data_IF_086422140461
#
_entry.id   IF_086422140461
#
_cell.length_a   1.000
_cell.length_b   1.000
_cell.length_c   1.000
_cell.angle_alpha   90.00
_cell.angle_beta   90.00
_cell.angle_gamma   90.00
#
_symmetry.space_group_name_H-M   'P 1'
#
loop_
_entity.id
_entity.type
_entity.pdbx_description
1 polymer ?
#
# COMPACT_ATOMS: atom_id res chain seq x y z
N UNK A 1 -9.51 3.67 -18.34
CA UNK A 1 -8.70 3.67 -17.24
C UNK A 1 -7.30 3.82 -17.47
N UNK A 2 -6.95 4.86 -16.29
CA UNK A 2 -5.43 5.16 -16.82
C UNK A 2 -4.55 3.88 -15.65
N UNK A 3 -3.56 3.53 -16.47
CA UNK A 3 -2.73 2.59 -15.90
C UNK A 3 -1.60 3.30 -15.05
N UNK A 4 -1.36 2.38 -13.55
CA UNK A 4 -0.69 2.78 -12.43
C UNK A 4 0.22 2.25 -11.64
N UNK A 5 1.00 2.14 -11.42
CA UNK A 5 2.24 1.75 -10.47
C UNK A 5 1.87 1.65 -8.85
N UNK A 6 2.54 0.57 -8.09
CA UNK A 6 2.07 0.59 -6.61
C UNK A 6 4.05 1.25 -6.11
N UNK A 7 3.71 1.32 -5.27
CA UNK A 7 5.51 1.63 -4.25
C UNK A 7 4.97 1.71 -3.09
N UNK A 8 5.66 0.25 -2.73
CA UNK A 8 5.63 0.26 -1.36
C UNK A 8 6.61 0.77 -0.60
N UNK A 9 6.54 1.89 0.40
CA UNK A 9 7.43 1.83 1.03
C UNK A 9 7.84 0.99 2.30
N UNK A 10 9.28 0.53 2.31
CA UNK A 10 9.60 -0.42 3.44
C UNK A 10 10.70 0.62 4.11
N UNK A 11 11.37 1.32 3.99
CA UNK A 11 12.18 1.94 4.57
C UNK A 11 11.44 3.17 6.04
N UNK A 12 12.24 2.75 6.14
CA UNK A 12 12.25 4.02 7.57
C UNK A 12 12.95 3.82 8.77
N UNK A 13 12.93 4.43 10.02
CA UNK A 13 13.60 4.18 11.34
C UNK A 13 13.43 3.00 12.02
N UNK A 14 12.22 2.12 11.17
CA UNK A 14 12.05 0.76 11.75
C UNK A 14 13.30 -0.05 12.17
N UNK A 15 14.82 0.32 11.75
CA UNK A 15 15.89 0.27 12.75
C UNK A 15 16.11 0.17 13.81
N UNK A 16 15.17 1.01 14.66
CA UNK A 16 15.54 1.31 16.09
C UNK A 16 14.73 0.38 17.01
N UNK A 17 13.71 -0.38 16.18
CA UNK A 17 13.00 -1.04 17.11
C UNK A 17 13.73 -2.64 16.81
N UNK A 18 14.55 -2.63 16.21
CA UNK A 18 15.10 -3.96 15.89
C UNK A 18 14.85 -5.73 15.18
N UNK A 19 13.59 -4.79 14.56
CA UNK A 19 12.96 -5.71 13.32
C UNK A 19 12.87 -4.94 12.45
N UNK A 20 12.47 -5.65 11.19
CA UNK A 20 12.56 -4.73 9.78
C UNK A 20 10.63 -5.17 9.90
N UNK A 21 10.04 -4.39 9.34
CA UNK A 21 8.17 -4.45 9.69
C UNK A 21 7.99 -5.14 8.42
N UNK A 22 8.68 -5.05 7.80
CA UNK A 22 8.15 -5.66 6.09
C UNK A 22 8.51 -7.54 5.90
N UNK A 23 9.31 -7.15 6.88
CA UNK A 23 9.29 -9.06 7.04
C UNK A 23 8.58 -9.49 8.19
N UNK A 24 7.81 -9.17 9.00
CA UNK A 24 6.87 -9.07 10.00
C UNK A 24 5.81 -10.02 8.84
N UNK A 25 4.99 -11.26 10.02
CA UNK A 25 4.40 -12.23 8.86
C UNK A 25 2.89 -11.31 9.70
N UNK A 26 1.90 -11.73 9.12
CA UNK A 26 0.93 -11.75 9.58
C UNK A 26 -0.17 -12.78 8.86
N UNK A 27 -0.96 -13.38 9.31
CA UNK A 27 -1.79 -14.70 9.21
C UNK A 27 -1.15 -15.75 8.54
N UNK A 28 0.34 -15.65 8.34
CA UNK A 28 1.71 -16.65 7.87
C UNK A 28 2.00 -15.89 6.71
N UNK A 29 1.81 -14.72 5.93
CA UNK A 29 2.55 -14.00 4.77
C UNK A 29 3.31 -12.65 5.53
N UNK A 30 4.48 -12.40 4.77
CA UNK A 30 4.89 -11.32 5.37
C UNK A 30 4.06 -10.23 4.67
N UNK A 31 4.42 -8.68 5.72
CA UNK A 31 3.75 -8.06 5.38
C UNK A 31 3.96 -7.35 3.82
N UNK A 32 4.92 -7.32 3.07
CA UNK A 32 5.23 -6.66 2.21
C UNK A 32 4.48 -7.69 1.21
N UNK A 33 4.33 -8.92 1.17
CA UNK A 33 3.79 -9.38 0.22
C UNK A 33 2.79 -9.65 0.23
N UNK A 34 1.58 -9.05 1.59
CA UNK A 34 0.03 -8.55 1.37
C UNK A 34 -0.01 -7.57 0.61
N UNK A 35 0.85 -6.22 0.98
CA UNK A 35 0.59 -5.09 0.63
C UNK A 35 0.69 -5.40 -0.69
N UNK A 36 1.94 -6.20 -1.16
CA UNK A 36 2.28 -6.11 -2.67
C UNK A 36 0.55 -6.70 -3.72
N UNK A 37 -0.14 -7.90 -3.02
CA UNK A 37 -1.00 -8.44 -3.11
C UNK A 37 -2.28 -7.14 -3.21
N UNK A 38 -2.12 -6.47 -2.59
CA UNK A 38 -3.66 -5.59 -2.04
C UNK A 38 -3.12 -5.05 -3.18
N UNK A 39 -1.81 -4.38 -3.31
CA UNK A 39 -1.72 -3.30 -5.03
C UNK A 39 -2.06 -3.84 -6.07
N UNK A 40 -1.76 -5.27 -6.08
CA UNK A 40 -2.12 -6.14 -7.68
C UNK A 40 -3.28 -5.89 -7.59
N UNK A 41 -4.31 -6.42 -6.42
CA UNK A 41 -5.76 -6.78 -6.58
C UNK A 41 -6.07 -5.42 -6.79
N UNK A 42 -5.72 -4.07 -6.45
CA UNK A 42 -6.17 -2.75 -6.86
C UNK A 42 -6.07 -2.17 -8.02
N UNK A 43 -5.40 -3.15 -8.87
CA UNK A 43 -5.27 -2.79 -10.34
C UNK A 43 -4.12 -2.32 -10.84
N UNK A 44 -2.86 -2.19 -9.85
CA UNK A 44 -1.45 -1.98 -10.55
C UNK A 44 -1.00 -2.69 -10.79
N UNK A 45 -0.38 -2.04 -11.94
CA UNK A 45 0.67 -3.15 -13.31
C UNK A 45 1.63 -3.44 -13.31
N UNK A 46 1.92 -2.35 -12.32
CA UNK A 46 3.50 -2.94 -11.73
C UNK A 46 3.77 -2.43 -10.11
N UNK A 47 4.23 -3.49 -9.79
CA UNK A 47 4.32 -3.47 -8.10
C UNK A 47 6.69 -3.05 -7.13
N UNK A 48 6.42 -2.08 -7.19
CA UNK A 48 7.84 -2.13 -6.71
C UNK A 48 7.89 -1.74 -4.99
N UNK A 49 9.15 -1.97 -4.26
CA UNK A 49 8.95 -1.48 -2.92
C UNK A 49 10.31 -0.09 -3.10
N UNK A 50 10.08 0.34 -2.43
CA UNK A 50 11.22 1.35 -2.19
C UNK A 50 11.76 1.31 -0.39
N UNK A 51 13.34 0.97 -0.80
CA UNK A 51 14.10 0.95 0.66
C UNK A 51 14.85 -0.11 0.58
N UNK A 52 14.57 -1.37 1.47
CA UNK A 52 15.03 -2.72 1.36
C UNK A 52 14.66 -3.56 0.33
N UNK A 53 15.84 -4.74 0.11
CA UNK A 53 15.27 -5.42 -0.94
C UNK A 53 14.57 -6.76 -0.25
N UNK A 54 13.48 -6.93 -0.33
CA UNK A 54 12.40 -8.11 -0.05
C UNK A 54 12.00 -9.39 -0.82
N UNK A 55 13.09 -9.44 -2.20
CA UNK A 55 12.94 -10.37 -3.21
C UNK A 55 11.53 -9.65 -4.31
N UNK A 56 10.91 -8.63 -4.05
CA UNK A 56 10.54 -8.05 -5.19
C UNK A 56 11.46 -7.23 -6.13
N UNK A 57 10.66 -6.69 -7.19
CA UNK A 57 11.29 -5.12 -7.86
C UNK A 57 11.87 -4.14 -7.06
N UNK A 58 12.50 -3.73 -6.31
CA UNK A 58 12.79 -3.01 -5.87
C UNK A 58 13.58 -1.60 -5.72
N UNK A 59 13.44 -0.33 -5.39
CA UNK A 59 14.34 0.78 -5.96
C UNK A 59 14.94 0.99 -4.32
N UNK A 60 16.72 1.66 -4.51
CA UNK A 60 17.22 1.64 -3.06
C UNK A 60 16.88 3.28 -2.89
N UNK A 61 16.76 3.09 -1.89
CA UNK A 61 16.91 4.49 -0.76
C UNK A 61 17.89 5.63 -1.58
N UNK A 62 17.77 6.87 -1.87
CA UNK A 62 18.25 7.42 -2.55
C UNK A 62 19.98 8.12 -1.75
N UNK A 63 19.67 7.69 -0.47
CA UNK A 63 20.49 8.08 0.65
C UNK A 63 20.28 7.48 1.79
N UNK A 64 21.30 7.23 2.89
CA UNK A 64 20.95 6.71 3.91
C UNK A 64 19.78 7.68 4.83
N UNK A 65 18.77 7.65 5.26
CA UNK A 65 17.68 8.36 6.16
C UNK A 65 17.10 9.32 5.23
N UNK A 66 16.94 8.82 4.17
CA UNK A 66 15.73 9.54 2.80
C UNK A 66 14.46 9.61 3.23
N UNK A 67 14.07 9.60 4.06
CA UNK A 67 12.57 8.95 4.30
C UNK A 67 12.20 8.51 3.89
N UNK A 68 10.57 8.65 4.06
CA UNK A 68 9.36 8.16 3.24
C UNK A 68 9.63 8.91 1.50
N UNK A 69 9.82 10.24 1.51
CA UNK A 69 9.87 11.06 0.56
C UNK A 69 10.69 10.52 -0.28
N UNK A 70 11.92 10.26 -0.16
CA UNK A 70 13.33 9.75 -1.07
C UNK A 70 12.71 8.27 -1.30
N UNK A 71 12.21 7.76 -0.88
CA UNK A 71 11.46 5.94 -1.41
C UNK A 71 10.39 6.40 -2.31
N UNK A 72 9.22 7.54 -2.29
CA UNK A 72 8.59 7.85 -3.04
C UNK A 72 9.30 8.72 -4.59
N UNK A 73 10.13 9.53 -4.59
CA UNK A 73 10.91 9.89 -5.56
C UNK A 73 11.64 8.83 -6.47
N UNK A 74 12.32 8.39 -6.00
CA UNK A 74 12.85 7.22 -6.20
C UNK A 74 12.20 6.01 -7.32
N UNK A 75 10.82 5.49 -6.59
CA UNK A 75 9.71 5.28 -6.70
C UNK A 75 9.05 5.52 -8.38
N UNK A 76 9.13 6.72 -8.00
CA UNK A 76 8.08 7.74 -8.69
C UNK A 76 8.79 7.88 -10.22
N UNK A 77 9.95 7.57 -10.19
CA UNK A 77 11.77 7.68 -11.54
C UNK A 77 11.12 6.50 -11.83
N UNK A 78 11.64 5.45 -11.61
CA UNK A 78 11.59 3.63 -11.56
C UNK A 78 10.37 3.87 -12.53
N UNK A 79 8.93 3.93 -11.69
CA UNK A 79 7.53 3.94 -12.32
C UNK A 79 7.50 4.98 -13.92
N UNK A 80 8.13 6.10 -13.89
CA UNK A 80 7.99 6.89 -15.20
C UNK A 80 8.89 6.40 -15.92
N UNK A 81 9.93 5.46 -15.78
CA UNK A 81 11.18 4.73 -16.88
C UNK A 81 10.82 3.50 -17.36
N UNK A 82 9.20 3.28 -17.21
CA UNK A 82 8.18 2.24 -17.42
C UNK A 82 7.29 2.82 -17.74
N UNK A 83 6.96 3.98 -18.53
CA UNK A 83 5.91 4.86 -19.19
C UNK A 83 4.88 4.81 -18.40
N UNK A 84 4.61 4.71 -17.02
CA UNK A 84 3.73 5.10 -16.20
C UNK A 84 3.64 6.72 -15.58
N UNK A 85 2.39 6.82 -16.02
CA UNK A 85 2.18 8.58 -14.87
C UNK A 85 1.36 8.70 -14.00
N UNK A 86 1.35 7.44 -13.24
CA UNK A 86 0.30 7.70 -12.02
C UNK A 86 0.93 6.52 -11.13
N UNK A 87 1.02 6.69 -9.69
CA UNK A 87 1.65 6.01 -9.03
C UNK A 87 0.52 6.05 -7.98
N UNK A 88 0.19 5.26 -6.92
CA UNK A 88 -0.56 4.33 -5.79
C UNK A 88 0.86 4.34 -4.80
N UNK A 89 0.67 4.79 -3.68
CA UNK A 89 1.67 5.16 -2.46
C UNK A 89 1.14 4.17 -1.37
N UNK A 90 1.61 2.88 -0.99
CA UNK A 90 1.41 2.37 0.47
C UNK A 90 2.92 1.77 1.45
N UNK A 91 2.12 2.05 2.60
CA UNK A 91 3.03 1.55 3.61
C UNK A 91 3.01 0.54 3.91
N UNK A 92 4.29 -0.09 3.84
CA UNK A 92 4.13 -1.96 4.59
C UNK A 92 3.81 -2.24 6.02
N UNK A 93 3.33 -1.32 7.09
CA UNK A 93 2.91 -1.28 8.48
C UNK A 93 1.34 -1.48 8.13
N UNK A 94 0.78 -0.49 7.37
CA UNK A 94 -0.66 -1.01 7.15
C UNK A 94 -1.58 -2.16 6.70
N UNK A 95 -1.55 -3.71 7.15
CA UNK A 95 -1.65 -4.57 6.79
C UNK A 95 -3.20 -5.19 7.09
N UNK A 96 -4.32 -4.45 7.20
CA UNK A 96 -5.62 -4.35 7.03
C UNK A 96 -6.44 -3.38 6.45
N UNK A 97 -5.45 -3.03 5.29
CA UNK A 97 -5.96 -1.41 4.60
C UNK A 97 -6.67 -2.83 3.08
N UNK A 98 -7.61 -2.21 2.66
CA UNK A 98 -8.85 -2.98 1.64
C UNK A 98 -8.19 -2.73 0.29
N UNK A 99 -9.09 -3.35 -0.85
CA UNK A 99 -9.06 -2.32 -2.16
C UNK A 99 -10.05 -1.60 -2.06
N UNK A 100 -11.36 -1.79 -1.02
CA UNK A 100 -12.80 -0.78 -1.43
C UNK A 100 -11.82 0.64 -0.37
N UNK A 101 -11.42 0.55 0.49
CA UNK A 101 -10.50 1.51 1.35
C UNK A 101 -9.22 1.94 0.32
N UNK A 102 -9.50 1.99 -0.71
CA UNK A 102 -8.45 2.26 -2.14
C UNK A 102 -8.86 2.79 -3.11
N UNK A 103 -10.47 1.99 -3.42
CA UNK A 103 -11.12 2.78 -4.37
C UNK A 103 -11.05 4.02 -4.47
N UNK A 104 -11.94 4.92 -3.04
CA UNK A 104 -11.90 6.45 -4.13
C UNK A 104 -10.67 7.78 -3.78
N UNK A 105 -9.49 6.77 -3.87
CA UNK A 105 -8.20 7.19 -4.00
C UNK A 105 -8.04 7.17 -5.50
N UNK A 106 -7.81 5.91 -5.96
CA UNK A 106 -7.76 5.57 -7.32
C UNK A 106 -9.02 5.76 -8.50
N UNK A 107 -10.08 6.87 -7.47
CA UNK A 107 -11.16 7.16 -8.68
C UNK A 107 -10.90 8.70 -8.55
N UNK A 108 -10.19 9.32 -7.31
CA UNK A 108 -9.94 10.73 -7.65
C UNK A 108 -8.87 10.96 -9.22
N UNK A 109 -9.21 12.10 -9.71
CA UNK A 109 -8.92 13.23 -10.43
C UNK A 109 -7.29 13.19 -10.18
N UNK A 110 -6.57 14.38 -11.06
CA UNK A 110 -5.84 14.77 -10.99
C UNK A 110 -5.75 16.02 -10.47
N UNK A 111 -4.58 16.20 -9.24
CA UNK A 111 -3.46 15.24 -9.60
C UNK A 111 -3.45 14.33 -8.61
N UNK A 112 -4.31 14.29 -7.73
CA UNK A 112 -4.33 12.89 -7.16
C UNK A 112 -4.94 13.03 -5.47
N UNK A 113 -4.97 11.85 -4.54
CA UNK A 113 -6.06 12.10 -3.61
C UNK A 113 -4.62 11.32 -2.33
N UNK A 114 -5.04 11.66 -0.94
CA UNK A 114 -5.23 11.11 0.03
C UNK A 114 -5.88 11.24 0.95
N UNK A 115 -6.15 10.59 2.37
CA UNK A 115 -6.69 10.67 3.45
C UNK A 115 -6.69 11.65 4.54
N UNK A 116 -7.32 12.98 5.12
CA UNK A 116 -6.91 13.43 5.61
C UNK A 116 -6.61 13.27 6.48
N UNK A 117 -5.38 14.10 6.95
CA UNK A 117 -4.73 13.31 8.64
C UNK A 117 -3.42 12.48 8.12
N UNK A 118 -3.87 11.20 7.07
CA UNK A 118 -2.95 10.38 6.53
C UNK A 118 -2.29 10.32 5.27
N UNK A 119 -1.04 10.91 4.82
CA UNK A 119 -0.78 11.21 3.53
C UNK A 119 -0.42 9.52 2.86
N UNK A 120 -0.31 8.97 3.83
CA UNK A 120 -0.20 7.24 3.30
C UNK A 120 -1.54 6.67 3.50
N UNK A 121 -2.45 5.91 2.85
CA UNK A 121 -1.94 5.63 1.15
C UNK A 121 -2.15 7.03 0.27
N UNK A 122 -1.59 7.20 -0.27
CA UNK A 122 -1.81 8.54 -1.89
C UNK A 122 -1.30 7.73 -2.98
N UNK A 123 -2.73 8.35 -3.51
CA UNK A 123 -2.67 8.29 -5.47
C UNK A 123 -2.00 9.43 -5.59
N UNK A 124 -1.32 10.21 -6.86
CA UNK A 124 -0.77 11.09 -7.62
C UNK A 124 -0.55 10.64 -9.05
N UNK A 125 -0.45 11.57 -9.60
CA UNK A 125 0.00 11.70 -11.02
C UNK A 125 1.90 12.03 -10.97
N UNK A 126 2.71 11.46 -11.66
CA UNK A 126 3.82 11.74 -10.92
C UNK A 126 4.45 13.02 -11.26
N UNK A 127 3.87 13.94 -12.94
CA UNK A 127 3.88 15.40 -13.11
C UNK A 127 3.50 16.36 -11.58
N UNK A 128 2.80 15.96 -10.75
CA UNK A 128 2.78 16.47 -9.82
C UNK A 128 3.45 16.52 -9.01
N UNK A 129 4.71 15.70 -8.48
CA UNK A 129 5.40 16.39 -7.68
C UNK A 129 6.76 17.35 -7.92
N UNK A 130 6.63 17.63 -6.81
CA UNK A 130 7.60 19.02 -6.94
C UNK A 130 8.52 19.09 -7.35
N UNK A 131 8.71 19.80 -8.35
CA UNK A 131 10.59 19.67 -8.68
C UNK A 131 11.50 19.92 -7.91
N UNK A 132 11.10 20.81 -7.01
CA UNK A 132 12.35 21.00 -5.87
C UNK A 132 11.85 19.87 -4.46
N UNK A 133 11.29 19.01 -4.68
CA UNK A 133 11.35 17.86 -3.46
C UNK A 133 12.46 17.20 -3.37
N UNK A 134 12.66 17.01 -2.22
CA UNK A 134 13.71 16.68 -1.50
C UNK A 134 13.79 15.42 -0.28
N UNK A 135 14.31 14.70 -0.72
CA UNK A 135 14.53 13.40 0.37
C UNK A 135 14.74 14.06 1.89
N UNK A 136 14.21 13.41 2.66
CA UNK A 136 13.68 13.68 4.05
C UNK A 136 12.76 15.06 4.34
N UNK A 137 12.30 15.48 3.26
CA UNK A 137 10.73 15.87 3.74
C UNK A 137 9.42 14.99 4.23
N UNK A 138 8.76 15.55 5.06
CA UNK A 138 7.86 15.08 5.68
C UNK A 138 6.88 14.44 4.35
N UNK A 139 5.75 13.78 4.39
CA UNK A 139 5.49 13.07 3.71
C UNK A 139 4.15 13.97 3.84
N UNK A 140 3.72 15.03 4.42
CA UNK A 140 2.83 15.80 4.13
C UNK A 140 3.07 16.95 3.61
N UNK A 141 4.09 17.50 3.51
CA UNK A 141 4.87 18.60 3.22
C UNK A 141 4.71 18.11 1.43
N UNK A 142 5.13 17.11 1.25
CA UNK A 142 4.67 16.36 -0.44
C UNK A 142 3.84 16.36 -0.45
N UNK A 143 2.48 16.01 0.32
CA UNK A 143 1.07 15.96 -0.33
C UNK A 143 0.55 17.07 -0.77
N UNK A 144 0.86 18.12 0.50
CA UNK A 144 0.47 19.75 -0.03
C UNK A 144 1.17 20.24 -1.31
N UNK A 145 2.33 19.89 -1.37
CA UNK A 145 3.10 20.79 -2.12
C UNK A 145 2.63 20.44 -3.59
N UNK A 146 2.62 19.00 -3.74
CA UNK A 146 1.85 18.54 -4.67
C UNK A 146 0.27 18.54 -5.35
N UNK A 147 -0.56 19.78 -4.43
CA UNK A 147 -1.66 19.53 -4.60
C UNK A 147 -2.51 18.52 -4.20
N UNK A 148 -2.63 17.09 -3.54
CA UNK A 148 -3.40 16.38 -3.80
C UNK A 148 -4.56 16.75 -3.37
N UNK A 149 -5.48 15.94 -3.53
CA UNK A 149 -7.25 16.44 -2.43
C UNK A 149 -7.03 15.57 -1.58
N UNK A 150 -7.36 16.12 -0.25
CA UNK A 150 -7.65 15.36 0.88
C UNK A 150 -8.57 14.70 1.14
N UNK A 151 -9.55 13.21 1.19
CA UNK A 151 -10.19 12.78 1.18
C UNK A 151 -10.87 12.78 2.58
N UNK A 152 -12.42 12.81 2.95
CA UNK A 152 -12.92 12.43 4.41
C UNK A 152 -12.40 11.11 4.38
N UNK A 153 -11.82 10.75 5.69
CA UNK A 153 -11.19 9.48 6.52
C UNK A 153 -12.21 9.69 7.86
N UNK A 154 -13.17 8.85 7.59
CA UNK A 154 -13.73 8.30 9.47
C UNK A 154 -13.08 7.46 10.13
N UNK A 155 -13.35 7.18 11.53
CA UNK A 155 -12.57 6.49 12.34
C UNK A 155 -12.21 5.16 11.87
N UNK A 156 -13.62 4.47 11.36
CA UNK A 156 -13.51 2.72 11.15
C UNK A 156 -12.54 3.12 10.10
N UNK A 157 -12.07 4.10 8.77
CA UNK A 157 -11.43 3.81 7.67
C UNK A 157 -10.12 4.37 8.40
N UNK A 158 -9.92 5.07 9.22
CA UNK A 158 -8.70 5.49 10.01
C UNK A 158 -7.71 4.69 10.91
N UNK A 159 -8.84 3.70 11.71
CA UNK A 159 -8.25 2.74 11.86
C UNK A 159 -7.59 1.72 11.25
N UNK A 160 -8.52 0.97 10.42
CA UNK A 160 -7.47 -0.13 9.24
C UNK A 160 -6.33 0.72 8.38
N UNK A 161 -6.28 1.99 8.22
CA UNK A 161 -5.13 2.56 7.42
C UNK A 161 -4.13 3.09 8.57
N UNK A 162 -4.30 3.07 10.07
CA UNK A 162 -2.77 3.03 10.97
C UNK A 162 -2.36 2.05 10.82
N UNK A 163 -1.26 1.85 10.71
CA UNK A 163 -0.11 1.02 10.92
C UNK A 163 -0.14 0.43 12.21
N UNK A 164 0.51 -0.73 12.50
CA UNK A 164 0.51 -1.40 13.76
C UNK A 164 2.13 -1.41 14.22
N UNK A 165 2.43 -0.04 15.29
CA UNK A 165 3.53 0.13 15.25
C UNK A 165 4.40 -0.73 16.62
N UNK A 166 3.13 -1.42 17.05
CA UNK A 166 3.36 -2.19 18.93
C UNK A 166 2.76 -3.72 18.48
N UNK A 167 3.13 -4.46 19.55
CA UNK A 167 2.44 -5.57 19.24
C UNK A 167 1.46 -5.98 19.63
N UNK A 168 0.88 -4.98 20.92
CA UNK A 168 -0.42 -4.88 21.20
C UNK A 168 -1.74 -4.16 19.98
N UNK A 169 -1.13 -3.27 18.95
CA UNK A 169 -1.32 -2.71 18.05
C UNK A 169 -1.79 -3.83 17.41
N UNK A 170 -0.59 -4.22 16.69
CA UNK A 170 -0.88 -5.80 15.83
C UNK A 170 -1.89 -6.55 16.36
N UNK A 171 -2.04 -6.98 17.64
CA UNK A 171 -3.29 -7.90 18.17
C UNK A 171 -4.70 -7.54 17.74
N UNK A 172 -4.56 -6.12 18.73
CA UNK A 172 -5.74 -5.45 18.03
C UNK A 172 -6.41 -5.38 16.64
N UNK A 173 -5.78 -5.06 15.84
CA UNK A 173 -5.56 -5.16 14.04
C UNK A 173 -6.04 -6.63 13.66
N UNK A 174 -5.61 -7.84 14.28
CA UNK A 174 -5.83 -8.98 14.19
C UNK A 174 -6.49 -10.05 14.63
N UNK A 175 -7.61 -9.34 15.23
CA UNK A 175 -9.02 -9.29 16.21
C UNK A 175 -9.97 -8.76 14.98
N UNK A 176 -9.62 -7.94 13.88
CA UNK A 176 -10.94 -7.58 12.97
C UNK A 176 -11.30 -8.93 12.12
N UNK A 177 -12.04 -9.25 11.68
CA UNK A 177 -12.61 -10.11 11.24
C UNK A 177 -11.77 -10.22 9.26
N UNK A 178 -10.85 -10.54 8.45
CA UNK A 178 -11.09 -10.81 7.37
C UNK A 178 -12.22 -10.03 6.47
N UNK A 179 -11.96 -9.31 5.56
CA UNK A 179 -13.00 -8.86 4.23
C UNK A 179 -14.01 -10.02 3.63
N UNK A 180 -15.14 -9.94 3.82
CA UNK A 180 -15.65 -11.14 3.51
C UNK A 180 -15.72 -11.39 1.91
N UNK A 181 -14.36 -12.45 1.79
CA UNK A 181 -14.47 -13.02 0.53
C UNK A 181 -15.54 -14.00 -0.12
N UNK A 182 -16.09 -13.11 -1.24
CA UNK A 182 -17.34 -14.32 -1.55
C UNK A 182 -16.89 -15.49 -1.99
N UNK A 183 -17.78 -16.46 -1.28
CA UNK A 183 -17.19 -17.64 -1.40
C UNK A 183 -17.35 -18.32 -2.63
N UNK A 184 -16.40 -19.38 -2.75
CA UNK A 184 -16.41 -19.85 -4.26
C UNK A 184 -17.26 -20.78 -4.33
N UNK A 185 -17.47 -21.61 -5.54
CA UNK A 185 -19.10 -22.23 -5.59
C UNK A 185 -18.64 -23.64 -5.11
N UNK A 186 -19.71 -23.98 -4.16
CA UNK A 186 -20.07 -25.53 -3.55
C UNK A 186 -19.96 -26.18 -4.39
N UNK A 187 -18.61 -27.19 -5.07
CA UNK A 187 -19.17 -28.19 -5.80
C UNK A 187 -20.17 -29.84 -4.17
N UNK A 188 -20.84 -29.39 -5.23
CA UNK A 188 -22.65 -30.39 -4.78
C UNK A 188 -21.98 -32.07 -5.15
N UNK A 189 -21.47 -32.88 -4.64
CA UNK A 189 -20.93 -34.33 -4.52
C UNK A 189 -22.40 -35.37 -4.13
N UNK A 190 -23.41 -35.07 -5.38
CA UNK A 190 -24.16 -35.67 -5.31
C UNK A 190 -24.05 -37.13 -5.84
N UNK A 191 -23.77 -38.05 -4.63
CA UNK A 191 -24.04 -39.40 -4.81
C UNK A 191 -25.30 -39.86 -5.08
N UNK A 192 -25.33 -40.35 -5.84
CA UNK A 192 -26.72 -41.52 -6.48
C UNK A 192 -26.66 -42.34 -6.41
N UNK A 193 -27.12 -42.92 -5.35
CA UNK A 193 -27.18 -44.65 -5.22
C UNK A 193 -28.47 -45.24 -5.82
N UNK A 194 -27.86 -46.41 -6.72
CA UNK A 194 -29.38 -46.65 -7.71
C UNK A 194 -29.32 -48.12 -7.46
N UNK A 195 -29.74 -49.03 -6.15
CA UNK A 195 -30.36 -50.02 -6.37
C UNK A 195 -31.53 -50.63 -7.14
N UNK A 196 -31.24 -51.63 -7.83
CA UNK A 196 -32.34 -51.70 -8.62
C UNK A 196 -32.24 -53.16 -9.00
N UNK A 197 -32.97 -54.55 -8.60
CA UNK A 197 -33.34 -55.44 -8.80
C UNK A 197 -33.32 -56.41 -9.95
#
# INVERSE_FOLDING_TARGET
MNLFGAIILTGGASRRMGADKAALEWDGQRAVDRVAALATAAGAVRVLTAGSDHGLEHVDDPAPGAGPVGGVLAGARALAAHGLARALVLAVDAPTVTVEDLAPLLAAGEPGAFYEGLPVPMVLTLAALPADAEAGWPLRRLVERAGLTALACDEALRLRLRGANTLEEREKLSAFPPPCGEGGPRSGSGGGSVQGG
#
